data_IF_994572005616
#
_entry.id   IF_994572005616
#
_cell.length_a   1.000
_cell.length_b   1.000
_cell.length_c   1.000
_cell.angle_alpha   90.00
_cell.angle_beta   90.00
_cell.angle_gamma   90.00
#
_symmetry.space_group_name_H-M   'P 1'
#
loop_
_entity.id
_entity.type
_entity.pdbx_description
1 polymer ?
#
# COMPACT_ATOMS: atom_id res chain seq x y z
N UNK A 1 -9.03 -14.15 57.60
CA UNK A 1 -9.25 -12.28 56.93
C UNK A 1 -8.25 -12.16 56.91
N UNK A 2 -7.74 -11.45 55.50
CA UNK A 2 -8.24 -11.11 54.19
C UNK A 2 -7.25 -11.72 53.13
N UNK A 3 -7.64 -11.80 52.10
CA UNK A 3 -7.11 -11.77 50.67
C UNK A 3 -7.63 -10.82 49.65
N UNK A 4 -6.34 -9.65 49.84
CA UNK A 4 -6.81 -8.64 48.57
C UNK A 4 -7.29 -8.77 47.43
N UNK A 5 -8.47 -7.96 47.32
CA UNK A 5 -9.24 -7.89 46.04
C UNK A 5 -8.86 -7.23 44.86
N UNK A 6 -7.95 -7.17 44.35
CA UNK A 6 -7.21 -6.19 43.39
C UNK A 6 -8.34 -6.75 42.07
N UNK A 7 -8.96 -6.07 41.96
CA UNK A 7 -9.97 -6.17 40.63
C UNK A 7 -9.17 -5.61 39.24
N UNK A 8 -9.07 -6.55 38.25
CA UNK A 8 -8.09 -6.60 36.90
C UNK A 8 -9.01 -5.39 36.32
N UNK A 9 -10.02 -3.92 36.63
CA UNK A 9 -10.50 -3.10 36.33
C UNK A 9 -9.79 -1.62 35.07
N UNK A 10 -7.97 -1.61 36.03
CA UNK A 10 -7.86 -0.55 35.95
C UNK A 10 -6.86 -0.25 34.75
N UNK A 11 -6.47 -1.75 33.85
CA UNK A 11 -5.66 -1.32 32.87
C UNK A 11 -6.72 -0.62 31.30
N UNK A 12 -7.56 -0.96 31.47
CA UNK A 12 -8.17 -0.56 29.86
C UNK A 12 -9.10 1.19 30.26
N UNK A 13 -8.75 1.63 31.46
CA UNK A 13 -9.49 2.99 31.24
C UNK A 13 -8.70 4.70 30.60
N UNK A 14 -7.54 3.85 30.26
CA UNK A 14 -6.89 5.07 29.75
C UNK A 14 -6.09 4.82 28.39
N UNK A 15 -6.91 4.23 27.88
CA UNK A 15 -5.90 4.19 26.55
C UNK A 15 -7.27 4.66 25.62
N UNK A 16 -6.82 5.55 24.51
CA UNK A 16 -7.51 6.23 23.13
C UNK A 16 -8.31 5.36 22.35
N UNK A 17 -8.94 5.50 21.60
CA UNK A 17 -9.63 4.50 21.22
C UNK A 17 -8.62 4.39 20.02
N UNK A 18 -7.94 5.05 19.23
CA UNK A 18 -6.93 4.82 18.20
C UNK A 18 -6.24 3.36 19.20
N UNK A 19 -5.68 3.78 20.05
CA UNK A 19 -4.48 2.75 20.75
C UNK A 19 -5.36 1.31 21.04
N UNK A 20 -6.72 1.53 21.29
CA UNK A 20 -7.79 0.39 21.82
C UNK A 20 -8.13 -0.48 20.58
N UNK A 21 -8.12 0.16 19.40
CA UNK A 21 -8.12 -0.32 17.76
C UNK A 21 -7.12 -1.05 17.36
N UNK A 22 -6.08 -0.60 17.74
CA UNK A 22 -4.36 -1.31 17.45
C UNK A 22 -4.38 -2.37 18.51
N UNK A 23 -4.65 -2.19 19.85
CA UNK A 23 -4.91 -3.28 21.13
C UNK A 23 -5.49 -5.08 20.56
N UNK A 24 -6.30 -4.37 19.51
CA UNK A 24 -7.69 -5.01 19.42
C UNK A 24 -7.36 -5.74 18.42
N UNK A 25 -6.49 -5.29 17.48
CA UNK A 25 -6.08 -5.77 16.41
C UNK A 25 -5.41 -6.98 16.56
N UNK A 26 -3.90 -6.44 17.62
CA UNK A 26 -2.32 -7.22 18.30
C UNK A 26 -3.24 -8.90 18.46
N UNK A 27 -4.58 -8.86 19.35
CA UNK A 27 -5.20 -9.25 19.65
C UNK A 27 -5.82 -10.74 18.95
N UNK A 28 -6.73 -10.02 17.60
CA UNK A 28 -7.64 -10.73 16.74
C UNK A 28 -6.03 -11.08 15.14
N UNK A 29 -5.25 -10.52 15.77
CA UNK A 29 -3.80 -10.75 14.46
C UNK A 29 -3.00 -12.31 15.60
N UNK A 30 -3.33 -12.06 16.57
CA UNK A 30 -2.34 -12.97 17.59
C UNK A 30 -2.91 -14.98 16.62
N UNK A 31 -3.73 -15.10 16.01
CA UNK A 31 -3.30 -15.89 15.55
C UNK A 31 -3.46 -15.43 13.74
N UNK A 32 -2.62 -16.88 13.42
CA UNK A 32 -2.74 -16.97 11.92
C UNK A 32 -3.68 -16.43 11.30
N UNK A 33 -3.99 -15.12 10.80
CA UNK A 33 -4.61 -14.84 9.65
C UNK A 33 -4.82 -15.12 8.55
N UNK A 34 -5.67 -15.64 8.00
CA UNK A 34 -5.62 -15.94 6.25
C UNK A 34 -5.29 -14.35 5.87
N UNK A 35 -5.04 -14.54 4.74
CA UNK A 35 -4.14 -13.06 4.00
C UNK A 35 -5.69 -12.73 3.56
N UNK A 36 -6.58 -13.28 3.22
CA UNK A 36 -7.83 -13.22 2.70
C UNK A 36 -9.21 -12.71 3.63
N UNK A 37 -8.61 -13.22 4.89
CA UNK A 37 -9.69 -12.89 6.46
C UNK A 37 -10.39 -11.30 6.45
N UNK A 38 -11.65 -11.77 6.64
CA UNK A 38 -12.39 -10.76 6.22
C UNK A 38 -12.08 -9.15 6.89
N UNK A 39 -11.34 -9.27 8.13
CA UNK A 39 -11.60 -8.58 9.37
C UNK A 39 -10.39 -7.89 8.95
N UNK A 40 -9.67 -8.47 7.84
CA UNK A 40 -8.15 -7.73 7.57
C UNK A 40 -8.59 -6.69 6.48
N UNK A 41 -9.60 -7.13 5.79
CA UNK A 41 -10.28 -6.79 4.41
C UNK A 41 -10.67 -5.46 5.08
N UNK A 42 -11.98 -5.33 5.99
CA UNK A 42 -12.70 -4.40 6.40
C UNK A 42 -11.69 -3.81 7.05
N UNK A 43 -10.54 -4.04 7.62
CA UNK A 43 -9.78 -2.94 8.53
C UNK A 43 -8.89 -1.64 7.26
N UNK A 44 -8.48 -2.64 6.56
CA UNK A 44 -7.65 -1.88 5.76
C UNK A 44 -8.74 -1.42 5.06
N UNK A 45 -9.71 -1.25 4.54
CA UNK A 45 -11.04 -0.86 3.67
C UNK A 45 -11.27 1.05 4.76
N UNK A 46 -11.34 0.38 5.80
CA UNK A 46 -12.05 1.79 6.92
C UNK A 46 -11.45 2.53 7.61
N UNK A 47 -10.34 2.08 7.32
CA UNK A 47 -9.28 2.54 8.57
C UNK A 47 -7.95 3.75 7.54
N UNK A 48 -8.51 3.98 6.11
CA UNK A 48 -7.75 5.02 5.58
C UNK A 48 -6.27 4.38 4.99
N UNK A 49 -5.87 3.22 4.82
CA UNK A 49 -5.17 2.44 4.15
C UNK A 49 -5.16 2.46 2.84
N UNK A 50 -6.49 2.93 2.24
CA UNK A 50 -6.25 2.63 0.66
C UNK A 50 -6.46 4.17 0.38
N UNK A 51 -5.81 4.68 -0.35
CA UNK A 51 -6.13 5.70 -1.33
C UNK A 51 -6.51 5.89 -2.65
N UNK A 52 -7.25 6.50 -3.08
CA UNK A 52 -8.16 6.08 -4.66
C UNK A 52 -7.03 6.88 -5.43
N UNK A 53 -6.79 6.41 -6.56
CA UNK A 53 -6.49 7.04 -7.40
C UNK A 53 -6.67 8.89 -7.70
N UNK A 54 -6.01 9.51 -8.29
CA UNK A 54 -6.32 10.55 -8.73
C UNK A 54 -7.36 10.42 -9.91
N UNK A 55 -8.27 11.83 -10.68
CA UNK A 55 -9.07 11.69 -11.38
C UNK A 55 -8.16 11.74 -13.07
N UNK A 56 -8.73 10.87 -13.82
CA UNK A 56 -7.46 10.77 -15.11
C UNK A 56 -7.32 12.00 -16.14
N UNK A 57 -7.92 12.86 -15.62
CA UNK A 57 -7.40 14.21 -16.14
C UNK A 57 -6.30 15.50 -15.46
N UNK A 58 -5.44 14.58 -14.40
CA UNK A 58 -4.88 14.74 -13.16
C UNK A 58 -3.67 14.91 -13.91
N UNK A 59 -2.33 15.78 -13.95
CA UNK A 59 -1.19 15.11 -14.70
C UNK A 59 -0.57 14.59 -13.37
N UNK A 60 1.08 13.90 -13.37
CA UNK A 60 1.62 13.41 -12.47
C UNK A 60 2.15 14.24 -12.11
N UNK A 61 2.40 14.26 -10.50
CA UNK A 61 3.24 15.36 -9.85
C UNK A 61 4.41 14.42 -9.47
N UNK A 62 5.58 14.53 -10.52
CA UNK A 62 7.01 13.73 -10.30
C UNK A 62 7.43 15.15 -9.74
N UNK A 63 8.59 14.20 -8.56
CA UNK A 63 9.41 15.45 -8.63
C UNK A 63 10.41 15.37 -9.06
N UNK A 64 11.14 14.40 -10.11
CA UNK A 64 12.09 14.48 -11.01
C UNK A 64 11.74 14.38 -12.17
N UNK A 65 10.77 15.06 -12.78
CA UNK A 65 10.31 14.79 -14.17
C UNK A 65 11.58 15.17 -15.15
N UNK A 66 12.77 15.82 -14.73
CA UNK A 66 13.72 16.54 -15.88
C UNK A 66 15.22 15.64 -15.90
N UNK A 67 14.71 14.11 -15.60
CA UNK A 67 15.93 13.69 -17.20
C UNK A 67 14.99 13.60 -18.18
N UNK A 68 15.39 14.74 -19.25
CA UNK A 68 15.22 15.00 -20.77
C UNK A 68 14.04 13.90 -20.90
N UNK A 69 12.98 14.45 -21.51
CA UNK A 69 12.10 14.02 -22.05
C UNK A 69 12.08 12.69 -23.71
N UNK A 70 12.80 13.16 -23.98
CA UNK A 70 13.39 12.43 -24.29
C UNK A 70 14.27 11.08 -24.56
N UNK A 71 14.88 11.34 -23.24
CA UNK A 71 15.65 9.93 -22.26
C UNK A 71 14.20 9.61 -21.65
N UNK A 72 13.69 8.53 -22.14
CA UNK A 72 12.98 7.29 -21.62
C UNK A 72 13.48 6.83 -20.70
N UNK A 73 13.45 7.11 -19.29
CA UNK A 73 14.47 6.31 -18.51
C UNK A 73 13.61 5.85 -17.54
N UNK A 74 13.50 4.50 -17.69
CA UNK A 74 12.87 3.62 -17.07
C UNK A 74 13.82 3.71 -15.67
N UNK A 75 12.59 4.08 -14.64
CA UNK A 75 13.35 4.14 -13.62
C UNK A 75 13.07 2.40 -13.00
N UNK A 76 13.10 1.77 -13.25
CA UNK A 76 13.00 0.00 -12.83
C UNK A 76 14.15 -0.68 -12.65
N UNK A 77 15.57 0.21 -13.78
CA UNK A 77 16.62 -0.56 -13.93
C UNK A 77 16.51 -1.76 -15.00
N UNK A 78 15.69 -1.25 -15.97
CA UNK A 78 15.01 -2.52 -16.73
C UNK A 78 14.54 -3.54 -16.45
N UNK A 79 13.36 -3.50 -15.71
CA UNK A 79 12.39 -4.39 -15.11
C UNK A 79 11.58 -4.50 -16.03
N UNK A 80 11.13 -3.25 -16.42
CA UNK A 80 9.82 -2.68 -17.21
C UNK A 80 9.81 -2.92 -18.57
N UNK A 81 11.29 -2.94 -18.90
CA UNK A 81 11.34 -3.52 -20.49
C UNK A 81 11.37 -4.76 -20.64
N UNK A 82 11.71 -5.32 -19.36
CA UNK A 82 11.28 -7.45 -19.44
C UNK A 82 9.93 -8.15 -19.44
N UNK A 83 9.21 -7.15 -18.52
CA UNK A 83 7.52 -6.86 -18.80
C UNK A 83 6.82 -6.85 -19.93
N UNK A 84 7.35 -5.61 -20.37
CA UNK A 84 6.77 -5.74 -21.75
C UNK A 84 7.24 -6.51 -22.54
N UNK A 85 8.55 -6.82 -22.85
CA UNK A 85 8.69 -8.10 -23.62
C UNK A 85 7.69 -9.43 -22.88
N UNK A 86 7.85 -9.93 -22.02
CA UNK A 86 6.97 -10.54 -22.00
C UNK A 86 5.65 -10.86 -22.02
N UNK A 87 4.71 -9.72 -21.93
CA UNK A 87 3.60 -9.60 -21.98
C UNK A 87 3.21 -8.84 -23.46
N UNK A 88 4.44 -8.56 -24.48
CA UNK A 88 4.32 -8.48 -25.81
C UNK A 88 3.52 -6.91 -26.14
N UNK A 89 4.17 -6.58 -25.05
CA UNK A 89 3.52 -4.50 -24.91
C UNK A 89 2.08 -4.28 -24.70
N UNK A 90 1.50 -5.35 -24.30
CA UNK A 90 0.47 -5.37 -23.71
C UNK A 90 -0.03 -3.69 -23.26
N UNK A 91 -1.46 -3.23 -23.57
CA UNK A 91 -2.06 -2.36 -22.92
C UNK A 91 -3.26 -2.35 -21.86
N UNK A 92 -3.93 -1.58 -20.89
CA UNK A 92 -4.90 -1.98 -19.95
C UNK A 92 -4.33 -3.18 -19.51
N UNK A 93 -3.04 -3.42 -18.44
CA UNK A 93 -2.73 -4.15 -17.37
C UNK A 93 -3.36 -4.00 -15.98
N UNK A 94 -3.15 -4.96 -15.02
CA UNK A 94 -2.70 -4.24 -13.84
C UNK A 94 -1.79 -4.66 -12.91
N UNK A 95 -1.19 -4.13 -12.03
CA UNK A 95 -0.07 -3.93 -11.41
C UNK A 95 -0.26 -4.23 -9.62
N UNK A 96 0.69 -4.91 -9.39
CA UNK A 96 0.77 -4.39 -7.32
C UNK A 96 2.19 -4.62 -7.65
N UNK A 97 3.01 -3.14 -6.90
CA UNK A 97 3.65 -2.96 -6.19
C UNK A 97 4.38 -2.54 -4.92
N UNK A 98 5.01 -3.52 -4.67
CA UNK A 98 5.53 -3.77 -2.96
C UNK A 98 7.04 -3.47 -2.94
N UNK A 99 6.78 -2.09 -1.91
CA UNK A 99 7.92 -1.40 -1.56
C UNK A 99 7.86 0.30 -2.89
N UNK A 100 6.72 0.53 -2.70
CA UNK A 100 6.56 1.65 -3.76
C UNK A 100 7.35 2.86 -3.53
N UNK A 101 7.60 2.95 -2.24
CA UNK A 101 8.65 4.51 -1.63
C UNK A 101 7.92 5.45 -1.80
N UNK A 102 8.23 6.24 -2.79
CA UNK A 102 7.39 7.53 -3.03
C UNK A 102 6.90 7.39 -4.64
N UNK A 103 6.57 6.40 -5.46
CA UNK A 103 5.57 5.85 -6.97
C UNK A 103 6.55 6.60 -7.92
N UNK A 104 7.77 7.04 -7.59
CA UNK A 104 8.55 6.96 -8.84
C UNK A 104 9.92 6.62 -8.72
N UNK A 105 10.86 7.57 -7.65
CA UNK A 105 11.93 6.66 -7.67
C UNK A 105 12.26 5.04 -7.43
N UNK A 106 13.42 4.77 -8.37
CA UNK A 106 13.03 3.38 -8.47
C UNK A 106 11.74 2.67 -8.84
N UNK A 107 10.53 3.38 -9.37
CA UNK A 107 9.45 2.70 -9.59
C UNK A 107 9.68 1.44 -10.73
N UNK A 108 9.23 0.44 -10.35
CA UNK A 108 8.85 -0.55 -11.34
C UNK A 108 8.08 -0.47 -12.50
N UNK A 109 6.92 0.17 -11.97
CA UNK A 109 5.00 0.13 -12.43
C UNK A 109 5.09 1.55 -13.09
N UNK A 110 6.05 2.56 -12.57
CA UNK A 110 5.50 4.11 -13.21
C UNK A 110 5.49 3.87 -14.94
N UNK A 111 6.22 3.31 -15.90
CA UNK A 111 6.59 3.29 -17.32
C UNK A 111 5.37 2.44 -17.54
N UNK A 112 4.72 1.52 -16.91
CA UNK A 112 3.33 0.47 -17.33
C UNK A 112 2.53 1.50 -17.02
N UNK A 113 2.38 2.40 -16.38
CA UNK A 113 0.95 3.06 -16.09
C UNK A 113 0.79 4.07 -17.29
N UNK A 114 2.39 4.68 -17.26
CA UNK A 114 1.77 5.82 -18.20
C UNK A 114 2.16 5.80 -19.38
N UNK A 115 2.67 4.64 -20.01
CA UNK A 115 3.23 4.95 -21.65
C UNK A 115 2.10 3.15 -21.75
N UNK A 116 1.80 2.57 -20.61
CA UNK A 116 1.30 1.28 -21.78
C UNK A 116 -0.62 1.65 -20.90
N UNK A 117 -0.79 2.22 -20.42
CA UNK A 117 -2.17 2.37 -19.55
C UNK A 117 -2.77 1.54 -18.83
N UNK A 118 -1.58 0.60 -17.74
CA UNK A 118 -1.90 -0.16 -17.06
C UNK A 118 -2.36 0.56 -15.50
N UNK A 119 -2.96 0.12 -14.90
CA UNK A 119 -3.59 0.25 -13.87
C UNK A 119 -3.11 -0.40 -12.25
N UNK A 120 -2.69 0.04 -11.55
CA UNK A 120 -2.23 -0.62 -10.06
C UNK A 120 -2.44 -0.11 -8.59
N UNK A 121 -1.82 -0.63 -7.50
CA UNK A 121 -1.44 -0.68 -6.46
C UNK A 121 -0.56 -0.86 -5.88
N UNK A 122 0.11 0.84 -5.21
CA UNK A 122 1.32 1.10 -4.50
C UNK A 122 1.12 0.27 -3.09
N UNK A 123 1.69 -0.21 -2.87
CA UNK A 123 2.06 -0.63 -1.28
C UNK A 123 3.14 -0.03 -0.55
N UNK A 124 3.43 0.28 0.26
CA UNK A 124 4.39 0.84 1.24
C UNK A 124 4.41 1.17 2.25
N UNK A 125 5.11 1.13 3.66
CA UNK A 125 4.72 1.04 4.99
C UNK A 125 5.42 2.19 5.53
#
# INVERSE_FOLDING_TARGET
>A
MSADKTSPTSYYETINATTLNAIFLEEQIKGRLLQDDSRILNYIKNHGYLKPPPSVNVSYNLQKPDIDPSMDIDPSMGQSEIVKKLFQGKRNGFFVECGALDGETRSNTLALERDFSWEGLLVEA
#
